data_IF_838773894535
#
_entry.id   IF_838773894535
#
_cell.length_a   1.000
_cell.length_b   1.000
_cell.length_c   1.000
_cell.angle_alpha   90.00
_cell.angle_beta   90.00
_cell.angle_gamma   90.00
#
_symmetry.space_group_name_H-M   'P 1'
#
loop_
_entity.id
_entity.type
_entity.pdbx_description
1 polymer ?
#
# COMPACT_ATOMS: atom_id res chain seq x y z
N UNK A 1 42.37 -10.09 -6.90
CA UNK A 1 42.02 -9.03 -6.80
C UNK A 1 40.57 -9.45 -5.80
N UNK A 2 40.28 -9.17 -4.63
CA UNK A 2 38.91 -9.27 -4.04
C UNK A 2 37.62 -8.52 -4.42
N UNK A 3 36.89 -8.88 -4.69
CA UNK A 3 35.17 -8.38 -4.75
C UNK A 3 34.68 -7.81 -3.85
N UNK A 4 34.90 -6.29 -3.82
CA UNK A 4 34.46 -5.43 -2.78
C UNK A 4 32.79 -5.71 -2.26
N UNK A 5 32.30 -6.10 -1.50
CA UNK A 5 30.88 -6.88 -0.86
C UNK A 5 30.14 -5.87 -1.31
N UNK A 6 28.89 -5.57 -2.10
CA UNK A 6 28.02 -4.36 -2.77
C UNK A 6 27.36 -4.38 -0.98
N UNK A 7 27.51 -3.11 -0.48
CA UNK A 7 27.00 -2.39 0.73
C UNK A 7 25.68 -2.14 0.12
N UNK A 8 24.89 -3.51 0.89
CA UNK A 8 23.18 -3.00 0.59
C UNK A 8 22.47 -2.43 1.61
N UNK A 9 22.17 -1.27 1.22
CA UNK A 9 21.38 -0.26 1.94
C UNK A 9 20.16 -0.55 2.03
N UNK A 10 19.90 -1.12 3.73
CA UNK A 10 19.12 -1.72 4.65
C UNK A 10 18.20 -0.24 5.07
N UNK A 11 16.77 -0.55 3.79
CA UNK A 11 15.74 0.84 4.03
C UNK A 11 14.97 0.26 5.00
N UNK A 12 14.44 1.07 6.41
CA UNK A 12 13.63 0.39 7.20
C UNK A 12 12.22 0.63 6.80
N UNK A 13 11.89 -0.86 6.89
CA UNK A 13 10.29 -0.74 6.43
C UNK A 13 9.59 -0.30 7.45
N UNK A 14 8.53 0.47 7.22
CA UNK A 14 7.68 1.13 8.48
C UNK A 14 6.25 0.33 8.26
N UNK A 15 5.48 -0.13 9.03
CA UNK A 15 4.00 -0.39 8.78
C UNK A 15 3.24 0.95 9.08
N UNK A 16 1.55 1.20 8.51
CA UNK A 16 1.26 1.93 8.55
C UNK A 16 -0.39 1.80 8.75
N UNK A 17 -1.48 2.40 8.91
CA UNK A 17 -2.54 2.13 8.79
C UNK A 17 -3.62 3.14 8.06
N UNK A 18 -4.31 3.22 7.13
CA UNK A 18 -5.07 3.33 6.37
C UNK A 18 -5.82 2.49 5.80
N UNK A 19 -7.45 3.43 6.13
CA UNK A 19 -8.59 3.49 5.98
C UNK A 19 -9.27 3.72 3.87
N UNK A 20 -9.39 2.27 3.82
CA UNK A 20 -10.08 2.44 2.54
C UNK A 20 -11.33 3.56 2.14
N UNK A 21 -11.28 4.46 1.12
CA UNK A 21 -12.29 5.14 1.00
C UNK A 21 -12.53 5.20 -0.57
N UNK A 22 -11.94 4.26 -1.27
CA UNK A 22 -12.63 3.94 -2.86
C UNK A 22 -11.78 2.55 -3.49
N UNK A 23 -11.41 2.83 -4.36
CA UNK A 23 -10.83 1.40 -5.53
C UNK A 23 -11.06 2.76 -7.10
N UNK A 24 -9.90 1.84 -7.32
CA UNK A 24 -9.66 2.55 -9.21
C UNK A 24 -9.57 0.78 -9.71
N UNK A 25 -9.89 1.13 -10.80
CA UNK A 25 -10.13 -0.31 -12.17
C UNK A 25 -8.81 -0.57 -12.92
N UNK A 26 -8.00 -1.78 -12.81
CA UNK A 26 -7.16 -2.11 -13.23
C UNK A 26 -7.23 -1.84 -14.63
N UNK A 27 -5.96 -0.75 -14.87
CA UNK A 27 -5.29 -0.75 -16.59
C UNK A 27 -4.44 -1.67 -16.66
N UNK A 28 -5.22 -2.36 -18.22
CA UNK A 28 -4.10 -3.44 -19.12
C UNK A 28 -4.21 -4.67 -18.36
N UNK A 29 -4.49 -5.20 -18.75
CA UNK A 29 -4.43 -7.18 -17.84
C UNK A 29 -5.28 -7.38 -16.33
N UNK A 30 -5.80 -6.26 -16.05
CA UNK A 30 -6.65 -6.22 -15.03
C UNK A 30 -7.76 -6.01 -14.83
N UNK A 31 -8.32 -5.88 -16.49
CA UNK A 31 -9.54 -5.11 -17.06
C UNK A 31 -10.85 -5.67 -16.30
N UNK A 32 -11.71 -5.21 -15.67
CA UNK A 32 -12.74 -5.99 -14.76
C UNK A 32 -12.10 -6.08 -13.36
N UNK A 33 -11.43 -5.84 -12.78
CA UNK A 33 -10.73 -5.78 -11.58
C UNK A 33 -10.60 -4.65 -10.94
N UNK A 34 -10.00 -4.89 -9.49
CA UNK A 34 -9.41 -3.77 -8.76
C UNK A 34 -7.92 -3.56 -8.82
N UNK A 35 -7.47 -2.84 -9.76
CA UNK A 35 -5.73 -2.36 -9.79
C UNK A 35 -5.43 -1.56 -8.50
N UNK A 36 -5.97 -0.82 -8.11
CA UNK A 36 -5.70 -0.09 -6.70
C UNK A 36 -6.44 0.27 -5.85
N UNK A 37 -6.59 -0.16 -4.39
CA UNK A 37 -7.33 0.71 -3.60
C UNK A 37 -6.93 1.83 -3.53
N UNK A 38 -7.88 2.92 -3.36
CA UNK A 38 -7.50 4.33 -2.48
C UNK A 38 -7.73 4.43 -1.17
N UNK A 39 -6.74 4.27 -0.18
CA UNK A 39 -6.66 4.46 0.97
C UNK A 39 -6.22 5.96 1.58
N UNK A 40 -7.08 6.14 2.63
CA UNK A 40 -6.85 7.23 3.90
C UNK A 40 -5.44 7.44 5.06
N UNK A 41 -4.56 8.09 4.84
CA UNK A 41 -4.14 7.64 6.00
C UNK A 41 -5.32 7.97 7.28
N UNK A 42 -4.65 7.44 8.16
CA UNK A 42 -5.20 7.85 9.59
C UNK A 42 -4.40 8.38 10.25
N UNK A 43 -3.68 8.78 9.90
CA UNK A 43 -2.73 10.10 10.73
C UNK A 43 -3.02 11.50 10.08
N UNK A 44 -2.88 12.41 10.97
CA UNK A 44 -3.04 14.10 10.22
C UNK A 44 -1.48 14.52 9.75
N UNK A 45 -1.60 15.08 8.40
CA UNK A 45 -2.74 15.35 8.04
C UNK A 45 -2.96 13.96 7.61
N UNK A 46 -4.54 14.10 7.31
CA UNK A 46 -5.19 12.64 6.45
C UNK A 46 -4.60 13.24 4.71
N UNK A 47 -3.98 12.13 4.47
CA UNK A 47 -3.38 11.94 3.13
C UNK A 47 -3.92 10.39 2.55
N UNK A 48 -4.17 10.88 1.34
CA UNK A 48 -4.99 9.50 0.24
C UNK A 48 -4.02 9.50 -0.50
N UNK A 49 -3.45 8.07 -0.69
CA UNK A 49 -2.85 7.26 -1.50
C UNK A 49 -3.50 6.39 -2.44
N UNK A 50 -2.76 5.64 -3.09
CA UNK A 50 -3.50 4.58 -4.02
C UNK A 50 -2.58 3.32 -3.48
N UNK A 51 -3.14 2.29 -3.17
CA UNK A 51 -2.40 1.11 -3.37
C UNK A 51 -2.47 0.09 -4.13
N UNK A 52 -1.70 0.12 -5.40
CA UNK A 52 -1.66 -0.70 -6.14
C UNK A 52 -0.61 -2.37 -6.37
N UNK A 53 0.21 -2.33 -5.49
CA UNK A 53 0.97 -3.20 -4.91
C UNK A 53 1.00 -4.28 -3.66
N UNK A 54 1.05 -5.51 -3.63
CA UNK A 54 0.36 -6.34 -2.29
C UNK A 54 -0.74 -6.73 -2.18
N UNK A 55 -1.34 -6.36 -3.51
CA UNK A 55 -2.97 -6.94 -3.55
C UNK A 55 -2.38 -8.36 -3.89
N UNK A 56 -3.39 -9.02 -3.50
CA UNK A 56 -3.22 -9.85 -4.06
C UNK A 56 -4.74 -10.40 -5.17
N UNK A 57 -4.71 -11.42 -5.77
CA UNK A 57 -6.01 -11.57 -6.81
C UNK A 57 -7.38 -11.62 -6.12
N UNK A 58 -7.19 -12.17 -4.98
CA UNK A 58 -8.52 -12.27 -4.29
C UNK A 58 -9.17 -11.40 -4.26
N UNK A 59 -8.07 -10.05 -3.30
CA UNK A 59 -8.36 -8.97 -3.46
C UNK A 59 -8.98 -8.15 -4.23
N UNK A 60 -8.22 -8.60 -5.32
CA UNK A 60 -8.63 -7.60 -6.96
C UNK A 60 -9.89 -8.16 -7.26
N UNK A 61 -10.54 -8.96 -6.78
CA UNK A 61 -12.13 -10.18 -7.06
C UNK A 61 -12.83 -9.10 -6.11
N UNK A 62 -12.52 -9.00 -4.99
CA UNK A 62 -13.34 -8.80 -3.41
C UNK A 62 -12.47 -7.64 -2.87
N UNK A 63 -12.38 -7.04 -3.79
CA UNK A 63 -11.99 -5.63 -2.62
C UNK A 63 -12.67 -5.64 -1.46
N UNK A 64 -11.69 -5.01 -0.21
CA UNK A 64 -11.89 -4.86 1.67
C UNK A 64 -13.48 -3.56 1.16
N UNK A 65 -14.28 -3.84 2.01
CA UNK A 65 -15.16 -2.47 1.88
C UNK A 65 -14.91 -1.07 2.31
N UNK A 66 -15.26 0.10 1.75
CA UNK A 66 -15.31 1.27 2.01
C UNK A 66 -15.42 1.72 3.59
N UNK A 67 -14.54 2.01 3.88
CA UNK A 67 -14.46 2.27 5.86
C UNK A 67 -13.64 1.11 6.40
N UNK A 68 -13.10 0.01 5.79
CA UNK A 68 -12.73 -0.78 6.41
C UNK A 68 -10.89 -0.17 6.75
N UNK A 69 -10.07 -0.79 7.79
CA UNK A 69 -8.64 -0.45 8.46
C UNK A 69 -7.83 -1.14 7.63
N UNK A 70 -7.05 -1.28 6.66
CA UNK A 70 -6.10 -1.69 6.45
C UNK A 70 -4.57 -1.34 6.60
N UNK A 71 -4.12 -2.29 6.98
CA UNK A 71 -2.36 -1.87 7.31
C UNK A 71 -1.69 -2.50 5.84
N UNK A 72 -0.53 -1.27 5.72
CA UNK A 72 0.02 -1.17 4.68
C UNK A 72 1.69 -1.13 5.56
N UNK A 73 2.41 -1.58 4.81
CA UNK A 73 4.25 -1.45 4.73
C UNK A 73 4.60 0.13 3.59
N UNK A 74 5.68 0.61 3.74
CA UNK A 74 6.56 1.57 3.18
C UNK A 74 7.68 1.93 3.83
N UNK A 75 9.02 2.17 2.74
CA UNK A 75 9.74 2.06 2.80
C UNK A 75 10.60 3.14 3.22
N UNK A 76 9.55 4.44 3.71
CA UNK A 76 9.84 6.00 4.15
C UNK A 76 8.59 6.37 3.48
N UNK A 77 8.76 7.93 4.05
CA UNK A 77 7.78 8.91 3.38
C UNK A 77 8.48 9.85 2.18
N UNK A 78 7.66 10.26 0.90
CA UNK A 78 8.17 11.30 0.66
C UNK A 78 7.99 12.44 0.83
N UNK A 79 8.72 14.05 0.26
CA UNK A 79 9.18 15.39 1.09
C UNK A 79 7.37 15.91 1.66
N UNK A 80 6.58 15.21 0.57
CA UNK A 80 5.01 15.44 0.63
C UNK A 80 4.22 14.56 1.92
N UNK A 81 5.17 13.64 2.78
CA UNK A 81 4.88 13.33 3.89
C UNK A 81 3.96 11.67 3.05
N UNK A 82 3.85 11.24 1.95
CA UNK A 82 3.35 10.50 1.23
C UNK A 82 4.19 9.25 1.76
N UNK A 83 3.21 7.76 2.12
CA UNK A 83 3.83 6.95 2.00
C UNK A 83 4.51 6.25 0.26
N UNK A 84 5.69 6.13 0.13
CA UNK A 84 6.37 5.79 -0.80
C UNK A 84 6.40 3.99 -1.20
N UNK A 85 6.01 3.67 -2.25
CA UNK A 85 6.00 1.98 -2.40
C UNK A 85 5.02 1.66 -1.69
N UNK A 86 3.67 2.21 -1.04
CA UNK A 86 2.96 1.50 0.07
C UNK A 86 2.77 0.03 -0.72
N UNK A 87 2.75 -1.07 0.23
CA UNK A 87 2.52 -2.18 0.05
C UNK A 87 1.23 -2.45 0.91
N UNK A 88 0.50 -3.58 0.10
CA UNK A 88 -0.33 -3.47 1.02
C UNK A 88 -0.26 -4.90 1.44
N UNK A 89 -0.56 -5.31 3.20
CA UNK A 89 -0.07 -6.46 3.59
C UNK A 89 -1.72 -6.90 4.50
N UNK A 90 -2.30 -6.15 4.58
CA UNK A 90 -4.06 -7.38 4.90
C UNK A 90 -5.09 -6.30 5.42
N UNK A 91 -6.35 -6.56 6.01
CA UNK A 91 -7.20 -6.02 6.38
C UNK A 91 -6.94 -5.95 8.01
N UNK A 92 -6.64 -4.94 8.73
CA UNK A 92 -6.61 -4.48 10.39
C UNK A 92 -8.31 -4.53 10.73
N UNK A 93 -8.47 -6.14 10.54
CA UNK A 93 -9.45 -6.85 11.70
C UNK A 93 -9.01 -6.26 12.92
N UNK A 94 -8.95 -6.22 14.07
CA UNK A 94 -8.75 -5.36 15.39
C UNK A 94 -10.09 -5.42 15.78
N UNK A 95 -10.72 -6.80 16.53
CA UNK A 95 -11.86 -7.35 17.08
C UNK A 95 -11.96 -6.60 18.56
#
# INVERSE_FOLDING_TARGET
>A
MPDLPQEIRIIPILDGDARVVGYEEGKKGAEGLVGSLVCETRTEPKQRFKIGSGLTESLRRDPPPIGTIVSFEYGGLSSQGLPRFPRYRGIRTDL
#
